data_IF_678175015595
#
_entry.id   IF_678175015595
#
_cell.length_a   1.000
_cell.length_b   1.000
_cell.length_c   1.000
_cell.angle_alpha   90.00
_cell.angle_beta   90.00
_cell.angle_gamma   90.00
#
_symmetry.space_group_name_H-M   'P 1'
#
loop_
_entity.id
_entity.type
_entity.pdbx_description
1 polymer ?
#
# COMPACT_ATOMS: atom_id res chain seq x y z
N UNK A 1 7.47 -14.04 -17.31
CA UNK A 1 6.73 -13.94 -16.35
C UNK A 1 7.49 -14.75 -15.20
N UNK A 2 7.87 -14.24 -14.31
CA UNK A 2 8.23 -14.95 -13.01
C UNK A 2 7.04 -14.79 -12.19
N UNK A 3 7.14 -15.91 -11.26
CA UNK A 3 6.62 -16.39 -9.84
C UNK A 3 6.95 -16.69 -8.96
N UNK A 4 6.63 -15.93 -7.63
CA UNK A 4 7.93 -16.13 -6.59
C UNK A 4 6.37 -16.65 -5.20
N UNK A 5 7.27 -17.29 -4.33
CA UNK A 5 6.09 -17.71 -2.99
C UNK A 5 6.91 -16.19 -2.50
N UNK A 6 5.87 -16.00 -1.51
CA UNK A 6 5.34 -14.57 -0.71
C UNK A 6 5.90 -15.12 0.84
N UNK A 7 5.06 -16.83 0.92
CA UNK A 7 5.26 -17.04 1.61
C UNK A 7 5.41 -18.81 1.53
N UNK A 8 5.78 -19.34 3.02
CA UNK A 8 6.05 -20.50 2.65
C UNK A 8 5.09 -21.67 2.27
N UNK A 9 5.32 -22.37 1.72
CA UNK A 9 3.91 -23.22 0.90
C UNK A 9 4.26 -24.43 1.55
N UNK A 10 3.28 -25.38 2.14
CA UNK A 10 3.45 -26.91 2.66
C UNK A 10 3.47 -27.77 1.39
N UNK A 11 3.34 -28.80 1.05
CA UNK A 11 3.58 -29.83 0.00
C UNK A 11 1.62 -30.75 0.60
N UNK A 12 1.26 -29.86 -1.19
CA UNK A 12 -0.39 -30.83 -1.19
C UNK A 12 -0.56 -29.05 -0.90
N UNK A 13 -0.62 -28.04 -0.12
CA UNK A 13 -0.96 -26.63 -0.60
C UNK A 13 -1.10 -25.82 -1.52
N UNK A 14 -2.79 -25.04 -2.02
CA UNK A 14 -3.50 -24.62 -2.78
C UNK A 14 -1.71 -23.56 -3.82
N UNK A 15 -1.63 -23.14 -4.62
CA UNK A 15 -0.56 -22.06 -4.95
C UNK A 15 -2.01 -21.05 -5.28
N UNK A 16 -2.11 -20.13 -4.96
CA UNK A 16 -2.93 -18.94 -5.14
C UNK A 16 -2.27 -17.47 -5.48
N UNK A 17 -2.82 -16.84 -6.54
CA UNK A 17 -2.48 -15.30 -6.62
C UNK A 17 -3.79 -14.59 -6.80
N UNK A 18 -2.90 -13.17 -6.70
CA UNK A 18 -4.37 -12.10 -6.27
C UNK A 18 -4.88 -11.75 -8.06
N UNK A 19 -6.23 -12.04 -8.55
CA UNK A 19 -6.43 -11.15 -9.51
C UNK A 19 -7.40 -9.75 -9.43
N UNK A 20 -7.44 -9.61 -8.25
CA UNK A 20 -7.91 -8.00 -7.91
C UNK A 20 -6.83 -7.26 -7.02
N UNK A 21 -7.12 -6.36 -6.76
CA UNK A 21 -6.16 -5.64 -5.82
C UNK A 21 -6.83 -5.65 -3.92
N UNK A 22 -6.02 -5.94 -3.44
CA UNK A 22 -6.71 -6.30 -1.84
C UNK A 22 -7.01 -4.74 -1.35
N UNK A 23 -6.67 -4.12 -1.49
CA UNK A 23 -6.94 -2.91 -0.69
C UNK A 23 -8.27 -1.93 -1.16
N UNK A 24 -8.63 -2.37 -2.55
CA UNK A 24 -10.04 -1.74 -2.93
C UNK A 24 -11.11 -2.51 -1.75
N UNK A 25 -12.33 -2.20 -1.48
CA UNK A 25 -13.48 -2.50 -0.82
C UNK A 25 -13.68 -3.62 -1.39
N UNK A 26 -14.57 -4.88 0.01
CA UNK A 26 -15.24 -5.59 -0.74
C UNK A 26 -16.25 -6.05 -1.74
N UNK A 27 -17.58 -4.66 -1.72
CA UNK A 27 -17.80 -4.90 -2.51
C UNK A 27 -17.23 -4.53 -4.30
N UNK A 28 -16.20 -3.88 -4.59
CA UNK A 28 -15.65 -3.78 -5.37
C UNK A 28 -14.68 -4.90 -6.31
N UNK A 29 -13.69 -5.43 -4.98
CA UNK A 29 -13.26 -6.52 -5.47
C UNK A 29 -14.54 -7.72 -5.82
N UNK A 30 -15.82 -7.56 -5.28
CA UNK A 30 -16.69 -8.90 -5.56
C UNK A 30 -17.28 -8.83 -6.91
N UNK A 31 -17.79 -7.09 -7.26
CA UNK A 31 -17.69 -6.41 -8.89
C UNK A 31 -16.50 -7.26 -9.73
N UNK A 32 -15.13 -6.90 -9.59
CA UNK A 32 -14.30 -7.34 -10.53
C UNK A 32 -13.71 -9.12 -10.37
N UNK A 33 -14.28 -9.90 -9.34
CA UNK A 33 -14.41 -11.11 -9.34
C UNK A 33 -15.09 -11.78 -10.15
N UNK A 34 -16.75 -11.08 -10.01
CA UNK A 34 -17.82 -11.63 -10.90
C UNK A 34 -17.56 -11.20 -12.34
N UNK A 35 -16.09 -10.82 -12.81
CA UNK A 35 -15.99 -10.73 -14.61
C UNK A 35 -14.86 -12.01 -14.44
N UNK A 36 -14.48 -13.03 -13.60
CA UNK A 36 -14.23 -14.17 -13.68
C UNK A 36 -15.04 -15.31 -13.44
N UNK A 37 -16.49 -14.91 -12.93
CA UNK A 37 -17.27 -15.94 -12.98
C UNK A 37 -17.22 -17.12 -11.65
N UNK A 38 -17.07 -15.80 -10.66
CA UNK A 38 -16.76 -16.83 -9.31
C UNK A 38 -17.08 -15.94 -8.50
N UNK A 39 -17.15 -16.34 -6.74
CA UNK A 39 -17.10 -15.59 -5.98
C UNK A 39 -16.34 -16.24 -4.84
N UNK A 40 -15.83 -14.77 -4.37
CA UNK A 40 -14.46 -15.26 -3.31
C UNK A 40 -15.10 -15.32 -2.37
N UNK A 41 -14.17 -16.34 -1.55
CA UNK A 41 -14.52 -16.66 -0.31
C UNK A 41 -13.43 -16.93 0.74
N UNK A 42 -12.39 -15.81 0.44
CA UNK A 42 -10.95 -16.20 1.31
C UNK A 42 -11.15 -15.33 2.58
N UNK A 43 -10.40 -15.62 3.63
CA UNK A 43 -10.49 -14.78 4.92
C UNK A 43 -10.79 -12.97 5.17
N UNK A 44 -10.15 -12.68 4.02
CA UNK A 44 -10.18 -10.74 4.14
C UNK A 44 -12.04 -10.90 3.52
N UNK A 45 -12.40 -11.42 2.57
CA UNK A 45 -13.82 -11.56 1.83
C UNK A 45 -14.90 -11.87 2.87
N UNK A 46 -14.60 -12.91 3.66
CA UNK A 46 -15.48 -13.43 4.64
C UNK A 46 -15.28 -12.42 5.70
N UNK A 47 -14.35 -11.84 6.49
CA UNK A 47 -14.25 -10.89 7.27
C UNK A 47 -14.82 -9.63 6.98
N UNK A 48 -14.68 -8.72 6.26
CA UNK A 48 -15.21 -7.71 5.51
C UNK A 48 -17.27 -7.65 5.11
N UNK A 49 -17.59 -9.18 4.53
CA UNK A 49 -18.54 -9.05 4.60
C UNK A 49 -19.68 -9.27 5.94
N UNK A 50 -18.57 -10.28 7.14
CA UNK A 50 -19.23 -10.08 8.53
C UNK A 50 -18.70 -8.42 9.46
N UNK A 51 -18.52 -7.68 8.48
CA UNK A 51 -17.73 -6.52 9.29
C UNK A 51 -18.17 -5.28 8.00
N UNK A 52 -19.21 -5.15 7.69
CA UNK A 52 -19.32 -4.01 6.41
C UNK A 52 -18.89 -3.04 6.71
N UNK A 53 -17.88 -2.21 5.75
CA UNK A 53 -17.66 -0.77 5.79
C UNK A 53 -18.99 -0.26 5.62
N UNK A 54 -18.78 1.38 6.70
CA UNK A 54 -19.75 2.04 6.22
C UNK A 54 -19.87 2.26 5.35
N UNK A 55 -21.01 2.33 4.86
CA UNK A 55 -21.77 3.18 3.63
C UNK A 55 -20.89 4.13 2.62
N UNK A 56 -20.87 5.02 4.13
CA UNK A 56 -20.57 6.42 4.05
C UNK A 56 -19.01 6.37 3.75
N UNK A 57 -18.59 5.57 4.24
CA UNK A 57 -16.62 5.15 4.00
C UNK A 57 -16.56 4.73 2.33
N UNK A 58 -17.67 4.09 2.11
CA UNK A 58 -16.70 3.50 0.78
C UNK A 58 -17.52 4.21 -0.71
N UNK A 59 -18.51 5.36 -0.46
CA UNK A 59 -18.75 6.69 -0.75
C UNK A 59 -17.78 7.58 -0.63
N UNK A 60 -17.33 7.70 -0.17
CA UNK A 60 -16.03 8.76 0.67
C UNK A 60 -14.56 8.12 -0.61
N UNK A 61 -14.49 6.82 -0.26
CA UNK A 61 -13.85 6.21 -0.99
C UNK A 61 -13.70 6.06 -2.74
N UNK A 62 -14.98 6.17 -3.15
CA UNK A 62 -14.97 5.94 -4.68
C UNK A 62 -14.74 7.32 -4.86
N UNK A 63 -15.46 8.35 -3.99
CA UNK A 63 -15.08 9.74 -4.69
C UNK A 63 -13.42 9.98 -4.54
N UNK A 64 -12.34 9.67 -4.06
CA UNK A 64 -11.13 9.93 -4.03
C UNK A 64 -10.38 8.72 -4.65
N UNK A 65 -10.92 7.82 -5.22
CA UNK A 65 -10.61 7.12 -6.58
C UNK A 65 -11.32 7.89 -7.62
N UNK A 66 -12.06 8.27 -7.79
CA UNK A 66 -12.84 9.24 -8.67
C UNK A 66 -11.65 10.85 -9.28
N UNK A 67 -11.50 11.39 -8.08
CA UNK A 67 -10.27 12.45 -8.50
C UNK A 67 -8.74 11.96 -8.58
N UNK A 68 -8.33 10.59 -8.01
CA UNK A 68 -7.28 10.19 -8.07
C UNK A 68 -6.82 9.37 -9.74
N UNK A 69 -7.97 9.41 -10.30
CA UNK A 69 -7.90 8.23 -11.41
C UNK A 69 -8.62 9.44 -12.41
N UNK A 70 -8.39 10.52 -12.27
CA UNK A 70 -9.05 11.50 -13.56
C UNK A 70 -7.99 12.11 -14.09
N UNK A 71 -7.74 12.21 -15.53
CA UNK A 71 -6.42 12.32 -16.34
C UNK A 71 -6.10 13.86 -16.29
N UNK A 72 -6.70 14.25 -15.74
CA UNK A 72 -6.58 15.54 -15.91
C UNK A 72 -5.98 15.94 -14.17
N UNK A 73 -6.09 15.47 -13.64
CA UNK A 73 -5.72 15.28 -12.17
C UNK A 73 -4.15 14.61 -12.25
N UNK A 74 -3.92 13.82 -12.78
CA UNK A 74 -2.85 12.81 -12.66
C UNK A 74 -1.88 13.56 -13.75
N UNK A 75 -2.21 14.22 -14.85
CA UNK A 75 -1.65 14.59 -15.69
C UNK A 75 -0.92 15.89 -15.35
N UNK A 76 -2.01 17.30 -14.79
CA UNK A 76 -1.62 18.26 -14.30
C UNK A 76 -2.39 18.51 -12.91
N UNK A 77 -1.76 17.98 -11.80
CA UNK A 77 -2.17 18.14 -10.53
C UNK A 77 -2.33 19.45 -9.82
N UNK A 78 -3.43 20.09 -9.35
CA UNK A 78 -3.29 21.37 -8.62
C UNK A 78 -3.07 21.08 -7.19
N UNK A 79 -2.78 22.28 -6.43
CA UNK A 79 -2.59 22.52 -5.11
C UNK A 79 -4.12 22.35 -4.08
N UNK A 80 -5.21 22.63 -5.27
CA UNK A 80 -6.67 22.38 -4.69
C UNK A 80 -6.93 20.95 -4.97
N UNK A 81 -6.58 19.99 -6.20
CA UNK A 81 -7.08 18.97 -6.06
C UNK A 81 -6.41 17.92 -4.96
N UNK A 82 -5.17 18.39 -4.63
CA UNK A 82 -4.41 17.61 -3.37
C UNK A 82 -5.02 17.71 -2.31
N UNK A 83 -5.52 19.10 -2.25
CA UNK A 83 -6.44 19.17 -0.70
C UNK A 83 -7.27 18.90 -0.60
N UNK A 84 -8.41 18.52 -1.56
CA UNK A 84 -9.45 18.00 -1.73
C UNK A 84 -9.31 16.62 -1.37
N UNK A 85 -8.26 16.28 -2.01
CA UNK A 85 -8.08 14.18 -1.44
C UNK A 85 -7.40 14.29 -0.82
N UNK A 86 -6.83 15.13 -0.09
CA UNK A 86 -5.85 14.71 1.58
C UNK A 86 -7.67 14.82 2.31
N UNK A 87 -8.60 15.81 2.39
CA UNK A 87 -9.58 16.06 2.70
C UNK A 87 -10.18 14.18 3.69
N UNK A 88 -10.57 14.09 1.95
CA UNK A 88 -10.84 12.94 1.77
C UNK A 88 -10.57 11.78 2.51
N UNK A 89 -9.28 11.41 1.97
CA UNK A 89 -8.50 10.58 3.18
C UNK A 89 -8.79 10.89 4.95
N UNK A 90 -8.44 12.04 4.75
CA UNK A 90 -8.58 12.15 6.78
C UNK A 90 -10.10 11.57 6.82
N UNK A 91 -10.85 11.38 6.42
CA UNK A 91 -12.89 11.41 6.52
C UNK A 91 -12.52 9.65 6.71
N UNK A 92 -11.92 8.93 5.74
CA UNK A 92 -12.04 7.59 5.38
C UNK A 92 -11.02 6.96 7.01
N UNK A 93 -10.26 7.35 7.66
CA UNK A 93 -9.18 7.26 9.02
C UNK A 93 -10.49 7.18 10.29
N UNK A 94 -10.31 5.51 10.15
CA UNK A 94 -10.85 4.77 11.03
C UNK A 94 -10.53 4.14 12.18
N UNK A 95 -10.84 3.55 12.77
CA UNK A 95 -10.34 2.75 13.78
C UNK A 95 -9.33 1.49 13.47
N UNK A 96 -8.38 1.53 14.12
CA UNK A 96 -7.23 0.37 14.13
C UNK A 96 -8.21 -1.00 14.82
N UNK A 97 -8.75 -2.10 14.37
CA UNK A 97 -9.47 -2.94 14.68
C UNK A 97 -7.94 -4.03 14.74
N UNK A 98 -7.39 -4.36 15.98
CA UNK A 98 -6.66 -5.92 16.38
C UNK A 98 -6.22 -6.18 15.23
N UNK A 99 -4.81 -5.67 14.76
CA UNK A 99 -3.54 -6.11 13.57
C UNK A 99 -4.20 -7.05 12.54
N UNK A 100 -5.36 -6.52 11.79
CA UNK A 100 -6.06 -7.34 10.69
C UNK A 100 -5.76 -6.18 9.72
N UNK A 101 -5.63 -5.67 8.94
CA UNK A 101 -5.83 -4.94 7.79
C UNK A 101 -7.21 -4.13 7.84
N UNK A 102 -7.92 -3.29 8.38
CA UNK A 102 -9.04 -2.68 8.47
C UNK A 102 -8.86 -1.14 8.00
N UNK A 103 -7.41 -0.88 7.66
CA UNK A 103 -7.12 0.34 6.90
C UNK A 103 -6.45 0.71 5.47
N UNK A 104 -6.80 -0.09 4.54
CA UNK A 104 -6.73 -0.58 3.54
C UNK A 104 -7.28 0.45 2.65
N UNK A 105 -8.57 1.12 2.76
CA UNK A 105 -9.33 1.75 1.80
C UNK A 105 -8.45 2.63 1.54
N UNK A 106 -7.63 3.47 2.67
CA UNK A 106 -6.34 4.84 2.28
C UNK A 106 -5.49 4.57 1.45
N UNK A 107 -5.36 3.10 1.08
CA UNK A 107 -3.89 2.93 -0.13
C UNK A 107 -3.82 3.44 -0.95
N UNK A 108 -4.92 3.30 -1.86
CA UNK A 108 -4.93 3.95 -3.24
C UNK A 108 -5.23 5.67 -3.03
N UNK A 109 -5.75 6.16 -2.24
CA UNK A 109 -6.07 8.01 -2.48
C UNK A 109 -4.74 7.81 -1.91
N UNK A 110 -4.29 7.54 -1.33
CA UNK A 110 -2.70 7.88 -0.94
C UNK A 110 -1.52 8.24 -2.23
N UNK A 111 -2.06 6.90 -2.52
CA UNK A 111 -0.93 6.83 -3.83
C UNK A 111 -1.11 7.38 -5.11
N UNK A 112 -2.55 7.89 -4.83
CA UNK A 112 -2.41 8.89 -6.11
C UNK A 112 -2.50 10.40 -5.13
N UNK A 113 -2.47 10.81 -3.88
CA UNK A 113 -1.97 11.75 -3.21
C UNK A 113 -0.64 11.98 -3.24
N UNK A 114 0.26 11.13 -3.40
CA UNK A 114 1.56 10.92 -3.36
C UNK A 114 2.12 11.30 -4.86
N UNK A 115 1.89 10.75 -5.56
CA UNK A 115 1.66 11.33 -7.14
C UNK A 115 1.33 12.73 -7.44
N UNK A 116 0.45 13.53 -6.86
CA UNK A 116 0.13 14.66 -6.54
C UNK A 116 1.18 15.48 -6.23
N UNK A 117 1.44 15.25 -4.90
CA UNK A 117 2.63 16.18 -4.39
C UNK A 117 3.93 15.57 -4.52
N UNK A 118 4.45 14.48 -5.63
CA UNK A 118 5.68 14.64 -6.17
C UNK A 118 5.80 15.60 -7.57
N UNK A 119 4.33 15.53 -7.92
CA UNK A 119 4.30 16.28 -9.23
C UNK A 119 4.56 18.32 -9.11
N UNK A 120 3.59 18.59 -7.50
CA UNK A 120 3.92 19.33 -7.15
C UNK A 120 5.34 20.19 -6.28
N UNK A 121 6.46 18.89 -6.52
CA UNK A 121 7.74 18.88 -5.76
C UNK A 121 7.48 19.34 -4.51
N UNK A 122 6.81 18.75 -3.75
CA UNK A 122 6.60 18.74 -1.89
C UNK A 122 6.99 17.12 -1.44
N UNK A 123 8.68 16.95 -1.47
CA UNK A 123 9.30 15.83 -1.10
C UNK A 123 9.14 15.66 -0.01
N UNK A 124 8.61 16.41 1.33
CA UNK A 124 8.83 16.30 2.87
C UNK A 124 6.65 15.98 2.79
N UNK A 125 5.94 16.18 2.11
CA UNK A 125 4.37 15.50 2.25
C UNK A 125 4.61 14.27 1.59
N UNK A 126 5.25 13.97 0.68
CA UNK A 126 5.59 12.43 -0.11
C UNK A 126 6.18 11.89 0.65
N UNK A 127 7.40 12.15 1.60
CA UNK A 127 7.41 11.56 3.11
C UNK A 127 6.65 11.15 4.06
N UNK A 128 6.09 12.25 4.26
CA UNK A 128 4.25 11.87 5.35
C UNK A 128 3.12 10.95 4.66
N UNK A 129 2.79 10.80 3.37
CA UNK A 129 1.97 10.05 2.80
C UNK A 129 2.69 8.66 2.60
N UNK A 130 3.84 8.61 1.90
CA UNK A 130 4.50 7.35 2.16
C UNK A 130 4.79 6.29 3.57
N UNK A 131 5.19 7.00 4.31
CA UNK A 131 4.81 6.63 5.36
C UNK A 131 3.33 6.01 6.48
N UNK A 132 2.43 6.79 5.81
CA UNK A 132 0.86 6.32 6.31
C UNK A 132 0.60 5.46 5.17
N UNK A 133 1.21 5.19 3.85
CA UNK A 133 0.93 3.97 3.23
C UNK A 133 1.39 2.58 3.65
N UNK A 134 3.27 3.06 4.55
CA UNK A 134 3.94 1.61 5.04
C UNK A 134 2.78 1.35 6.11
N UNK A 135 2.07 2.03 6.85
CA UNK A 135 1.20 1.91 7.61
C UNK A 135 -0.22 1.22 7.45
N UNK A 136 -0.61 1.49 6.46
CA UNK A 136 -1.32 0.89 5.58
C UNK A 136 -1.20 -0.79 4.93
N UNK A 137 -0.02 -1.03 4.07
CA UNK A 137 0.49 -1.88 4.10
C UNK A 137 0.65 -3.24 5.28
N UNK A 138 0.69 -2.84 6.73
CA UNK A 138 1.51 -3.60 7.69
C UNK A 138 3.11 -4.08 7.55
N UNK A 139 3.09 -5.54 7.21
CA UNK A 139 4.18 -5.96 6.98
C UNK A 139 4.80 -5.66 6.06
N UNK A 140 5.61 -5.06 5.33
CA UNK A 140 6.41 -4.65 4.12
C UNK A 140 7.06 -5.66 3.31
N UNK A 141 7.23 -7.02 4.13
CA UNK A 141 7.76 -8.22 3.69
C UNK A 141 7.03 -9.15 2.94
N UNK A 142 5.66 -8.81 3.55
CA UNK A 142 4.73 -9.95 2.65
C UNK A 142 3.58 -9.04 1.50
N UNK A 143 3.83 -7.81 1.73
CA UNK A 143 2.78 -7.07 0.84
C UNK A 143 3.74 -6.49 -0.36
N UNK A 144 3.87 -6.68 -1.52
CA UNK A 144 3.92 -6.39 -2.90
C UNK A 144 5.01 -4.92 -2.81
N UNK A 145 3.80 -4.06 -2.69
CA UNK A 145 4.03 -2.46 -2.78
C UNK A 145 5.02 -1.95 -1.57
N UNK A 146 5.25 -2.99 -0.48
CA UNK A 146 6.59 -2.77 0.40
C UNK A 146 7.94 -1.86 0.19
N UNK A 147 8.42 -3.07 -0.65
CA UNK A 147 9.21 -2.64 -1.49
C UNK A 147 9.39 -0.84 -2.77
N UNK A 148 8.55 -0.99 -3.10
CA UNK A 148 8.20 -0.16 -4.06
C UNK A 148 8.00 1.58 -3.34
N UNK A 149 7.18 1.60 -2.18
CA UNK A 149 7.35 2.50 -1.00
C UNK A 149 8.61 2.80 -0.32
N UNK A 150 8.98 1.70 -0.16
CA UNK A 150 10.73 1.95 0.32
C UNK A 150 11.60 2.84 -0.75
N UNK A 151 11.49 2.20 -1.91
CA UNK A 151 12.07 3.09 -2.86
C UNK A 151 11.56 4.14 -3.18
N UNK A 152 10.40 4.67 -3.07
CA UNK A 152 9.85 6.35 -3.00
C UNK A 152 10.13 6.90 -2.12
N UNK A 153 10.30 6.37 -0.88
CA UNK A 153 11.08 6.98 0.08
C UNK A 153 12.58 7.17 0.01
N UNK A 154 12.85 6.54 -0.48
CA UNK A 154 14.94 6.95 -0.82
C UNK A 154 14.33 7.98 -1.77
N UNK A 155 14.10 7.94 -3.16
CA UNK A 155 14.11 8.86 -3.79
C UNK A 155 13.98 10.37 -3.12
N UNK A 156 12.81 10.26 -2.53
CA UNK A 156 12.25 12.01 -1.81
C UNK A 156 13.22 11.98 -1.32
N UNK A 157 13.78 11.00 0.03
CA UNK A 157 15.14 11.33 0.82
C UNK A 157 16.44 11.79 0.24
N UNK A 158 16.69 11.11 -0.63
CA UNK A 158 18.01 11.45 -1.92
C UNK A 158 17.54 12.98 -2.25
N UNK A 159 16.27 13.57 -2.77
CA UNK A 159 15.87 14.87 -3.35
C UNK A 159 15.72 16.31 -2.36
N UNK A 160 15.27 15.73 -1.11
CA UNK A 160 15.88 16.75 -0.10
C UNK A 160 17.17 16.47 1.07
N UNK A 161 18.35 15.88 0.24
CA UNK A 161 19.20 15.97 0.50
C UNK A 161 19.73 14.74 1.70
N UNK A 162 18.68 14.16 2.31
CA UNK A 162 19.29 13.11 3.11
C UNK A 162 19.58 11.67 2.88
N UNK A 163 21.01 11.88 2.22
CA UNK A 163 21.91 10.32 1.94
C UNK A 163 21.32 9.28 2.50
N UNK A 164 21.74 9.87 4.05
CA UNK A 164 22.06 8.75 4.74
C UNK A 164 20.54 7.30 4.56
N UNK A 165 19.30 8.21 5.11
CA UNK A 165 18.11 7.91 4.88
C UNK A 165 18.13 7.19 3.72
N UNK A 166 17.81 7.71 2.85
CA UNK A 166 17.94 7.45 1.43
C UNK A 166 18.63 6.37 1.32
N UNK A 167 20.03 6.03 1.20
CA UNK A 167 20.77 4.66 1.88
C UNK A 167 19.55 3.45 2.38
N UNK A 168 19.25 4.23 3.73
CA UNK A 168 18.74 3.24 4.78
C UNK A 168 17.27 2.28 3.81
N UNK A 169 16.58 3.31 3.42
CA UNK A 169 15.55 2.76 2.28
C UNK A 169 16.14 1.62 1.73
N UNK A 170 16.89 2.03 0.89
CA UNK A 170 17.38 1.12 -0.60
C UNK A 170 18.09 0.11 0.01
N UNK A 171 18.93 0.05 1.46
CA UNK A 171 19.18 -1.33 2.17
C UNK A 171 18.05 -2.11 1.93
N UNK A 172 17.24 -1.47 3.28
CA UNK A 172 15.84 -2.17 3.30
C UNK A 172 15.13 -2.99 2.30
N UNK A 173 14.57 -2.30 1.28
CA UNK A 173 14.28 -2.62 -0.09
C UNK A 173 14.90 -3.82 -0.41
N UNK A 174 16.43 -3.66 -0.66
CA UNK A 174 16.73 -4.82 -1.24
C UNK A 174 16.98 -5.66 -0.08
N UNK A 175 16.67 -5.85 1.18
CA UNK A 175 17.12 -6.95 1.78
C UNK A 175 15.59 -7.87 1.80
N UNK A 176 14.70 -6.69 1.70
CA UNK A 176 12.39 -7.29 1.18
C UNK A 176 12.79 -8.38 0.24
N UNK A 177 13.81 -7.84 -0.80
CA UNK A 177 13.93 -8.63 -1.71
C UNK A 177 14.42 -9.71 -2.10
N UNK A 178 15.37 -9.58 -1.26
CA UNK A 178 16.22 -10.70 -1.44
C UNK A 178 15.42 -11.88 -0.23
N UNK A 179 15.05 -12.21 0.65
CA UNK A 179 14.10 -12.43 1.93
C UNK A 179 13.14 -13.53 0.54
N UNK A 180 12.69 -12.46 0.28
CA UNK A 180 11.41 -13.10 -0.90
C UNK A 180 11.87 -13.85 -2.06
N UNK A 181 13.29 -13.61 -2.68
CA UNK A 181 14.07 -14.72 -3.97
C UNK A 181 14.58 -16.17 -3.00
N UNK A 182 14.20 -16.06 -1.58
CA UNK A 182 14.80 -17.50 -0.50
C UNK A 182 15.91 -17.07 -0.08
N UNK A 183 16.00 -16.06 0.54
CA UNK A 183 17.82 -15.61 1.15
C UNK A 183 17.24 -16.05 2.62
N UNK A 184 18.46 -15.95 3.24
CA UNK A 184 18.54 -16.58 4.54
C UNK A 184 17.59 -15.41 5.80
N UNK A 185 17.08 -16.17 6.46
CA UNK A 185 16.27 -15.37 7.40
C UNK A 185 16.68 -14.98 8.55
N UNK A 186 18.41 -15.41 9.02
CA UNK A 186 18.50 -14.93 9.69
C UNK A 186 19.24 -13.39 9.11
N UNK A 187 20.03 -13.51 8.40
CA UNK A 187 20.44 -12.05 7.87
C UNK A 187 19.08 -10.93 7.43
N UNK A 188 17.62 -11.53 7.76
CA UNK A 188 16.29 -11.25 7.47
C UNK A 188 16.51 -10.38 8.94
N UNK A 189 16.30 -11.19 10.02
CA UNK A 189 15.93 -10.78 11.45
C UNK A 189 16.67 -9.28 11.59
N UNK A 190 18.70 -9.54 11.24
CA UNK A 190 19.45 -8.43 11.27
C UNK A 190 18.96 -7.12 10.59
N UNK A 191 18.44 -7.33 9.94
CA UNK A 191 18.71 -6.35 8.74
C UNK A 191 17.20 -5.60 9.17
N UNK A 192 16.24 -6.11 9.77
CA UNK A 192 15.11 -5.37 9.87
C UNK A 192 15.26 -4.66 11.41
N UNK A 193 16.38 -5.31 12.21
CA UNK A 193 16.14 -4.44 13.47
C UNK A 193 17.07 -3.46 13.86
N UNK A 194 18.05 -3.53 12.60
CA UNK A 194 18.83 -2.30 11.75
C UNK A 194 17.72 -1.67 11.48
N UNK A 195 16.94 -1.54 10.38
CA UNK A 195 16.35 -0.36 9.85
C UNK A 195 15.32 0.19 10.68
N UNK A 196 14.75 -0.99 11.68
CA UNK A 196 13.31 -0.57 12.44
C UNK A 196 14.39 1.15 13.75
N UNK A 197 15.82 1.00 13.93
CA UNK A 197 16.67 1.89 14.60
C UNK A 197 16.77 2.88 13.95
N UNK A 198 16.18 3.12 12.94
CA UNK A 198 16.86 4.19 11.89
C UNK A 198 15.70 4.63 10.93
N UNK A 199 14.36 4.59 11.43
CA UNK A 199 12.91 5.07 11.30
C UNK A 199 12.64 5.44 12.59
#
# INVERSE_FOLDING_TARGET
MFVYAVKNINKGEEVTITYCDSFIPYTERAKKLQYFGFQCYCELCAFEKANPTNATKEEIWRQAEAIGNNPLNIMQPTQQVARQLEYLIQQIKGNRIHGQHTNTLQFHPLTSLYYMHKFLGNMEKCLEILNQMMACCGDPFVHIHGVDILLWMADCNFQLGNRQAARANISFATTISQYRMGGDENLFKKAFSEAQKSL
#
